data_IF_862175674302
#
_entry.id   IF_862175674302
#
_cell.length_a   1.000
_cell.length_b   1.000
_cell.length_c   1.000
_cell.angle_alpha   90.00
_cell.angle_beta   90.00
_cell.angle_gamma   90.00
#
_symmetry.space_group_name_H-M   'P 1'
#
loop_
_entity.id
_entity.type
_entity.pdbx_description
1 polymer ?
#
# COMPACT_ATOMS: atom_id res chain seq x y z
N UNK A 1 -53.40 37.11 1.01
CA UNK A 1 -52.14 35.80 1.81
C UNK A 1 -51.70 34.52 0.69
N UNK A 2 -52.79 34.94 -0.65
CA UNK A 2 -52.58 34.06 -1.70
C UNK A 2 -51.41 34.46 -2.38
N UNK A 3 -50.53 35.45 -2.98
CA UNK A 3 -49.74 36.44 -3.56
C UNK A 3 -48.45 35.63 -3.04
N UNK A 4 -48.04 35.24 -1.72
CA UNK A 4 -47.15 35.20 -0.96
C UNK A 4 -46.76 33.72 -1.09
N UNK A 5 -47.62 32.94 -1.23
CA UNK A 5 -47.01 31.24 -1.34
C UNK A 5 -46.75 30.83 -2.98
N UNK A 6 -47.29 31.42 -4.22
CA UNK A 6 -46.99 30.93 -5.20
C UNK A 6 -45.93 31.45 -5.44
N UNK A 7 -44.79 32.62 -4.94
CA UNK A 7 -43.89 32.89 -4.81
C UNK A 7 -42.28 31.38 -4.68
N UNK A 8 -42.58 31.20 -3.57
CA UNK A 8 -41.66 29.45 -2.87
C UNK A 8 -41.90 28.57 -4.20
N UNK A 9 -43.10 28.80 -4.84
CA UNK A 9 -43.09 28.16 -5.67
C UNK A 9 -42.49 27.83 -7.22
N UNK A 10 -41.92 28.94 -7.21
CA UNK A 10 -41.45 29.71 -8.41
C UNK A 10 -39.47 29.35 -8.33
N UNK A 11 -38.99 28.95 -6.91
CA UNK A 11 -37.34 28.86 -7.10
C UNK A 11 -37.04 27.29 -7.92
N UNK A 12 -36.06 27.91 -8.61
CA UNK A 12 -35.62 26.01 -9.77
C UNK A 12 -34.59 25.87 -8.55
N UNK A 13 -35.44 24.90 -8.26
CA UNK A 13 -34.13 23.95 -7.57
C UNK A 13 -33.49 23.45 -8.72
N UNK A 14 -32.42 24.56 -8.39
CA UNK A 14 -31.21 24.43 -9.17
C UNK A 14 -30.51 22.91 -8.74
N UNK A 15 -30.45 22.10 -9.54
CA UNK A 15 -29.24 20.89 -9.75
C UNK A 15 -27.84 21.73 -9.83
N UNK A 16 -27.37 21.85 -8.77
CA UNK A 16 -26.04 21.81 -8.74
C UNK A 16 -25.14 21.57 -8.99
N UNK A 17 -24.42 20.95 -10.15
CA UNK A 17 -23.77 19.59 -10.82
C UNK A 17 -22.80 20.39 -9.99
N UNK A 18 -21.88 19.45 -8.85
CA UNK A 18 -20.56 19.88 -8.23
C UNK A 18 -19.41 19.45 -9.57
N UNK A 19 -18.06 19.53 -8.70
CA UNK A 19 -17.41 19.23 -9.86
C UNK A 19 -17.56 17.88 -10.16
N UNK A 20 -18.01 17.75 -11.59
CA UNK A 20 -18.22 16.08 -11.85
C UNK A 20 -17.16 15.04 -12.18
N UNK A 21 -17.91 13.95 -12.06
CA UNK A 21 -16.96 12.69 -12.12
C UNK A 21 -15.02 12.93 -13.10
N UNK A 22 -14.55 13.18 -12.19
CA UNK A 22 -12.89 13.32 -12.64
C UNK A 22 -12.78 12.18 -13.88
N UNK A 23 -12.00 12.11 -14.50
CA UNK A 23 -11.86 11.34 -15.94
C UNK A 23 -9.89 11.08 -15.42
N UNK A 24 -9.94 9.75 -14.81
CA UNK A 24 -8.43 9.26 -14.36
C UNK A 24 -8.23 7.77 -13.94
N UNK A 25 -7.76 7.19 -13.96
CA UNK A 25 -7.71 5.70 -13.98
C UNK A 25 -6.32 5.75 -12.98
N UNK A 26 -7.03 5.54 -11.44
CA UNK A 26 -5.69 5.54 -10.35
C UNK A 26 -4.88 4.47 -11.31
N UNK A 27 -3.21 4.46 -10.41
CA UNK A 27 -2.19 3.69 -11.00
C UNK A 27 -2.88 2.23 -9.76
N UNK A 28 -2.88 0.88 -10.72
CA UNK A 28 -3.41 -0.24 -9.53
C UNK A 28 -2.45 -0.58 -8.92
N UNK A 29 -2.83 -1.32 -7.40
CA UNK A 29 -1.47 -1.89 -6.69
C UNK A 29 -0.74 -2.91 -7.61
N UNK A 30 0.70 -2.55 -7.10
CA UNK A 30 1.37 -4.01 -7.67
C UNK A 30 1.18 -5.01 -7.26
N UNK A 31 0.66 -6.20 -8.70
CA UNK A 31 -0.06 -7.42 -7.72
C UNK A 31 1.62 -8.32 -7.28
N UNK A 32 1.15 -8.53 -6.37
CA UNK A 32 1.93 -9.54 -5.63
C UNK A 32 1.73 -11.47 -5.95
N UNK A 33 2.78 -11.54 -6.78
CA UNK A 33 2.21 -13.45 -6.66
C UNK A 33 2.97 -13.88 -5.43
N UNK A 34 2.53 -14.78 -4.61
CA UNK A 34 3.07 -15.61 -3.70
C UNK A 34 4.11 -16.46 -4.20
N UNK A 35 5.02 -16.94 -3.33
CA UNK A 35 6.12 -17.91 -3.79
C UNK A 35 5.58 -19.41 -3.83
N UNK A 36 6.05 -20.16 -4.53
CA UNK A 36 5.55 -21.56 -4.66
C UNK A 36 6.32 -22.56 -3.74
N UNK A 37 5.64 -23.72 -2.86
CA UNK A 37 6.84 -24.58 -2.58
C UNK A 37 7.91 -24.57 -3.03
N UNK A 38 9.10 -24.37 -2.69
CA UNK A 38 10.43 -24.69 -2.41
C UNK A 38 11.05 -23.57 -3.04
N UNK A 39 10.21 -22.42 -3.85
CA UNK A 39 11.10 -21.13 -4.64
C UNK A 39 11.71 -20.77 -3.17
N UNK A 40 12.52 -19.75 -3.74
CA UNK A 40 13.49 -18.44 -3.27
C UNK A 40 13.49 -17.79 -4.32
N UNK A 41 13.50 -16.05 -3.24
CA UNK A 41 13.91 -15.31 -4.44
C UNK A 41 15.20 -14.25 -3.57
N UNK A 42 16.03 -13.69 -4.10
CA UNK A 42 16.33 -14.69 -5.66
C UNK A 42 16.94 -15.62 -6.01
N UNK A 43 16.41 -16.02 -7.05
CA UNK A 43 16.58 -17.42 -7.65
C UNK A 43 18.16 -18.09 -7.53
N UNK A 44 18.69 -17.53 -6.27
CA UNK A 44 20.32 -18.36 -6.31
C UNK A 44 20.59 -18.80 -5.14
N UNK A 45 21.21 -19.50 -4.70
CA UNK A 45 21.86 -19.86 -3.35
C UNK A 45 22.07 -18.93 -2.25
N UNK A 46 21.48 -18.97 -0.84
CA UNK A 46 21.27 -17.75 0.14
C UNK A 46 22.79 -17.25 0.28
N UNK A 47 23.74 -18.02 0.35
CA UNK A 47 24.96 -17.60 1.45
C UNK A 47 25.30 -17.24 -0.30
N UNK A 48 24.48 -16.36 -1.14
CA UNK A 48 25.60 -15.75 -2.63
C UNK A 48 25.59 -14.34 -2.14
N UNK A 49 26.80 -13.35 -3.03
CA UNK A 49 26.41 -11.85 -2.81
C UNK A 49 25.37 -11.26 -3.26
N UNK A 50 24.84 -11.98 -4.73
CA UNK A 50 23.59 -11.48 -4.39
C UNK A 50 22.21 -11.61 -3.99
N UNK A 51 22.67 -12.54 -2.53
CA UNK A 51 21.37 -12.84 -1.40
C UNK A 51 21.97 -12.55 -0.33
N UNK A 52 22.19 -13.21 0.74
CA UNK A 52 22.74 -13.11 2.14
C UNK A 52 23.49 -12.85 2.37
N UNK A 53 24.65 -13.37 1.56
CA UNK A 53 25.83 -12.91 1.33
C UNK A 53 26.99 -14.09 2.54
N UNK A 54 27.89 -13.90 2.21
CA UNK A 54 28.41 -15.06 3.43
C UNK A 54 28.38 -15.70 4.79
N UNK A 55 28.53 -16.69 5.36
CA UNK A 55 28.24 -16.87 6.59
C UNK A 55 29.55 -16.79 7.34
N UNK A 56 29.00 -15.62 8.41
CA UNK A 56 29.95 -15.03 9.63
C UNK A 56 30.52 -15.52 10.99
N UNK A 57 29.83 -16.71 11.05
CA UNK A 57 29.60 -17.46 12.80
C UNK A 57 28.40 -17.64 13.13
N UNK A 58 28.45 -18.54 14.43
CA UNK A 58 27.38 -18.45 15.23
C UNK A 58 27.82 -17.72 16.54
N UNK A 59 26.39 -16.83 16.59
CA UNK A 59 26.53 -15.63 17.30
C UNK A 59 25.84 -16.53 18.96
N UNK A 60 26.32 -17.03 19.93
CA UNK A 60 26.40 -17.26 21.02
C UNK A 60 26.07 -16.19 22.54
N UNK A 61 24.70 -16.83 23.25
CA UNK A 61 24.17 -15.87 24.31
C UNK A 61 25.89 -15.01 24.76
N UNK A 62 27.20 -15.33 25.08
CA UNK A 62 27.81 -14.90 26.07
C UNK A 62 28.38 -14.35 25.20
N UNK A 63 28.71 -14.23 23.01
CA UNK A 63 29.87 -13.31 22.59
C UNK A 63 29.73 -12.12 22.21
N UNK A 64 30.60 -11.56 22.19
CA UNK A 64 30.46 -9.93 22.03
C UNK A 64 29.91 -9.22 20.97
N UNK A 65 29.41 -10.38 19.71
CA UNK A 65 28.58 -9.75 19.03
C UNK A 65 26.92 -10.08 19.27
N UNK A 66 26.81 -10.63 20.24
CA UNK A 66 25.29 -11.05 20.94
C UNK A 66 24.31 -9.48 21.36
N UNK A 67 25.79 -7.89 21.44
CA UNK A 67 25.11 -7.28 21.82
C UNK A 67 24.49 -6.58 20.53
N UNK A 68 24.90 -6.82 19.57
CA UNK A 68 24.20 -6.31 18.25
C UNK A 68 23.14 -6.81 17.89
N UNK A 69 22.45 -7.61 18.48
CA UNK A 69 21.03 -8.45 18.89
C UNK A 69 19.61 -7.26 19.23
N UNK A 70 19.07 -6.75 18.98
CA UNK A 70 17.56 -6.48 19.09
C UNK A 70 16.71 -7.13 19.79
N UNK A 71 16.17 -7.15 20.87
CA UNK A 71 15.22 -8.07 21.59
C UNK A 71 13.86 -7.22 20.34
#
# INVERSE_FOLDING_TARGET
TCLAGCAFLLLPVSEGCGPGKGHGRRRGSRKLAPLAYKQFSPNVAEKTLGASGKYEGKITRSSERFKELIP
#
